data_IF_843841643364
#
_entry.id   IF_843841643364
#
_cell.length_a   1.000
_cell.length_b   1.000
_cell.length_c   1.000
_cell.angle_alpha   90.00
_cell.angle_beta   90.00
_cell.angle_gamma   90.00
#
_symmetry.space_group_name_H-M   'P 1'
#
loop_
_entity.id
_entity.type
_entity.pdbx_description
1 polymer ?
#
# COMPACT_ATOMS: atom_id res chain seq x y z
N UNK A 1 25.42 10.15 -15.09
CA UNK A 1 25.21 8.70 -14.18
C UNK A 1 23.50 8.03 -14.42
N UNK A 2 24.22 6.91 -14.66
CA UNK A 2 23.25 5.91 -14.71
C UNK A 2 23.44 4.95 -13.63
N UNK A 3 21.48 4.96 -13.16
CA UNK A 3 21.63 4.16 -11.98
C UNK A 3 20.93 2.79 -12.22
N UNK A 4 21.24 1.97 -12.16
CA UNK A 4 21.15 0.52 -12.78
C UNK A 4 20.29 -0.20 -11.52
N UNK A 5 20.93 0.10 -10.27
CA UNK A 5 20.46 -0.60 -9.19
C UNK A 5 19.85 0.58 -8.11
N UNK A 6 19.40 0.66 -7.09
CA UNK A 6 18.69 1.27 -6.18
C UNK A 6 18.11 0.32 -5.08
N UNK A 7 18.48 0.95 -3.80
CA UNK A 7 17.76 0.32 -2.82
C UNK A 7 16.09 1.50 -2.41
N UNK A 8 15.11 0.49 -1.79
CA UNK A 8 13.74 1.23 -1.90
C UNK A 8 13.02 0.41 -0.57
N UNK A 9 12.71 1.52 0.52
CA UNK A 9 11.83 0.88 1.59
C UNK A 9 10.22 0.90 1.19
N UNK A 10 9.40 0.57 0.82
CA UNK A 10 8.23 0.38 0.10
C UNK A 10 7.43 -0.13 1.64
N UNK A 11 6.34 0.58 1.88
CA UNK A 11 5.24 0.77 2.90
C UNK A 11 3.64 0.16 2.51
N UNK A 12 2.96 -0.27 1.99
CA UNK A 12 1.29 -0.16 2.24
C UNK A 12 0.61 0.47 3.47
N UNK A 13 -0.76 0.98 2.87
CA UNK A 13 -1.27 1.97 4.00
C UNK A 13 -1.79 1.00 5.25
N UNK A 14 -1.58 1.89 6.64
CA UNK A 14 -1.99 1.05 7.41
C UNK A 14 -4.25 1.22 7.61
N UNK A 15 -4.69 0.28 7.75
CA UNK A 15 -6.32 0.70 7.96
C UNK A 15 -6.54 1.20 8.77
N UNK A 16 -7.54 1.88 8.70
CA UNK A 16 -8.41 3.06 9.66
C UNK A 16 -9.15 2.07 10.75
N UNK A 17 -9.01 2.97 12.06
CA UNK A 17 -9.43 2.31 13.17
C UNK A 17 -11.23 2.03 13.09
N UNK A 18 -11.75 1.36 13.37
CA UNK A 18 -13.39 1.21 14.26
C UNK A 18 -13.46 2.25 14.88
N UNK A 19 -14.84 2.93 14.71
CA UNK A 19 -15.56 3.59 15.90
C UNK A 19 -16.36 2.99 16.75
N UNK A 20 -16.31 3.88 17.66
CA UNK A 20 -17.32 3.41 18.89
C UNK A 20 -18.38 4.73 19.18
N UNK A 21 -19.56 4.56 18.65
CA UNK A 21 -20.38 5.64 18.76
C UNK A 21 -21.79 4.65 18.88
N UNK A 22 -22.37 6.00 19.62
CA UNK A 22 -24.26 5.63 19.92
C UNK A 22 -25.15 6.64 19.41
N UNK A 23 -25.94 6.13 18.75
CA UNK A 23 -27.31 7.05 18.18
C UNK A 23 -27.37 7.85 19.49
N UNK A 24 -28.15 9.42 19.36
CA UNK A 24 -28.06 10.08 20.35
C UNK A 24 -29.18 11.18 19.70
N UNK A 25 -30.33 10.95 19.70
CA UNK A 25 -31.28 12.04 19.16
C UNK A 25 -32.26 12.56 20.12
N UNK A 26 -32.91 13.70 19.93
CA UNK A 26 -33.93 14.43 20.76
C UNK A 26 -35.06 13.27 21.86
N UNK A 27 -35.66 12.45 20.92
CA UNK A 27 -36.69 11.93 21.58
C UNK A 27 -35.97 10.46 21.80
N UNK A 28 -34.85 9.85 21.42
CA UNK A 28 -34.02 8.79 21.45
C UNK A 28 -32.64 8.90 22.28
N UNK A 29 -32.61 9.13 23.58
CA UNK A 29 -31.46 9.63 24.73
C UNK A 29 -30.85 7.91 24.89
N UNK A 30 -31.45 6.84 24.38
CA UNK A 30 -30.42 5.74 24.52
C UNK A 30 -30.46 4.88 23.10
N UNK A 31 -30.24 5.75 21.93
CA UNK A 31 -30.00 4.85 20.60
C UNK A 31 -29.47 3.55 20.62
N UNK A 32 -29.23 2.82 19.42
CA UNK A 32 -27.57 1.99 19.36
C UNK A 32 -27.09 2.23 18.78
N UNK A 33 -25.93 1.50 19.13
CA UNK A 33 -24.57 1.06 18.16
C UNK A 33 -24.44 1.27 17.13
N UNK A 34 -23.51 2.94 16.58
CA UNK A 34 -23.68 3.50 15.33
C UNK A 34 -22.17 4.00 14.90
N UNK A 35 -20.88 3.16 15.38
CA UNK A 35 -20.36 3.52 14.61
C UNK A 35 -19.57 2.36 14.16
N UNK A 36 -19.19 3.43 12.70
CA UNK A 36 -18.70 2.77 11.50
C UNK A 36 -17.42 2.39 11.30
N UNK A 37 -17.28 1.51 10.40
CA UNK A 37 -15.43 0.68 10.29
C UNK A 37 -14.75 1.42 9.55
N UNK A 38 -13.68 1.39 9.85
CA UNK A 38 -12.53 2.25 9.56
C UNK A 38 -12.29 1.42 7.78
N UNK A 39 -11.71 2.51 6.93
CA UNK A 39 -11.31 2.28 5.56
C UNK A 39 -10.07 1.42 5.54
N UNK A 40 -9.72 0.66 4.36
CA UNK A 40 -8.58 -0.13 3.96
C UNK A 40 -7.66 0.49 3.64
N UNK A 41 -6.49 0.14 3.96
CA UNK A 41 -5.08 1.14 3.47
C UNK A 41 -4.97 1.10 2.10
N UNK A 42 -4.25 1.80 1.17
CA UNK A 42 -3.43 1.90 -0.20
C UNK A 42 -2.82 0.64 -0.07
N UNK A 43 -3.14 -0.14 -1.57
CA UNK A 43 -2.12 -1.06 -1.91
C UNK A 43 -0.54 0.03 -2.68
N UNK A 44 0.08 -0.79 -2.99
CA UNK A 44 1.08 -0.50 -3.63
C UNK A 44 1.47 -0.97 -4.95
N UNK A 45 1.51 -0.71 -5.78
CA UNK A 45 1.87 -1.41 -7.15
C UNK A 45 2.88 -0.80 -7.63
N UNK A 46 3.38 -1.38 -8.67
CA UNK A 46 4.42 -1.51 -9.64
C UNK A 46 4.03 -1.11 -11.11
N UNK A 47 4.58 -0.36 -11.71
CA UNK A 47 3.79 -0.40 -12.91
C UNK A 47 5.05 0.00 -14.00
N UNK A 48 5.75 -1.00 -15.18
CA UNK A 48 6.11 -0.63 -16.29
C UNK A 48 6.04 0.31 -16.98
N UNK A 49 6.72 1.74 -17.02
CA UNK A 49 6.21 2.89 -18.03
C UNK A 49 6.95 3.17 -19.04
N UNK A 50 6.98 3.13 -20.38
CA UNK A 50 8.41 3.49 -21.02
C UNK A 50 8.62 4.66 -21.47
N UNK A 51 8.30 5.68 -20.65
CA UNK A 51 8.16 7.43 -20.24
C UNK A 51 9.43 7.30 -19.36
N UNK A 52 9.70 5.98 -18.64
CA UNK A 52 10.84 6.62 -17.32
C UNK A 52 11.72 5.42 -17.94
N UNK A 53 12.94 5.81 -18.34
CA UNK A 53 14.16 5.89 -18.76
C UNK A 53 15.26 5.19 -17.63
N UNK A 54 15.15 5.58 -16.20
CA UNK A 54 16.39 5.51 -15.14
C UNK A 54 15.63 4.74 -13.53
N UNK A 55 16.10 4.04 -13.00
CA UNK A 55 15.89 4.41 -11.32
C UNK A 55 16.34 5.33 -10.77
N UNK A 56 16.67 6.76 -11.20
CA UNK A 56 17.19 8.35 -10.62
C UNK A 56 16.31 8.50 -9.65
N UNK A 57 14.86 8.21 -9.82
CA UNK A 57 13.74 9.04 -8.81
C UNK A 57 14.05 8.70 -7.50
N UNK A 58 14.14 7.04 -7.68
CA UNK A 58 14.19 6.24 -6.55
C UNK A 58 15.71 6.41 -6.09
N UNK A 59 16.13 6.36 -6.33
CA UNK A 59 18.04 7.03 -5.97
C UNK A 59 17.57 7.73 -4.71
N UNK A 60 16.88 8.89 -5.08
CA UNK A 60 17.08 10.50 -4.59
C UNK A 60 15.73 10.35 -3.70
N UNK A 61 14.80 9.64 -3.71
CA UNK A 61 13.64 9.00 -3.00
C UNK A 61 13.53 7.77 -2.73
N UNK A 62 14.20 7.55 -1.21
CA UNK A 62 13.96 5.57 -1.42
C UNK A 62 12.91 5.13 -0.62
N UNK A 63 12.45 5.79 -0.24
CA UNK A 63 10.86 5.47 0.55
C UNK A 63 9.73 5.85 -0.01
N UNK A 64 8.78 4.70 -0.42
CA UNK A 64 7.64 5.23 -0.75
C UNK A 64 6.45 4.45 0.04
N UNK A 65 5.32 5.28 0.35
CA UNK A 65 4.26 4.78 0.98
C UNK A 65 2.82 5.04 0.22
N UNK A 66 2.05 3.82 0.57
CA UNK A 66 0.45 4.32 0.59
C UNK A 66 -0.03 4.84 1.45
N UNK A 67 -1.45 5.91 1.01
CA UNK A 67 -1.96 6.54 1.72
C UNK A 67 -2.82 5.14 2.97
N UNK A 68 -2.55 5.44 4.43
CA UNK A 68 -3.28 5.03 5.00
C UNK A 68 -5.52 5.34 5.11
N UNK A 69 -5.98 3.93 5.21
CA UNK A 69 -7.16 4.14 5.49
C UNK A 69 -7.66 5.36 6.42
N UNK A 70 -8.78 6.22 6.23
CA UNK A 70 -9.60 6.51 7.21
C UNK A 70 -10.04 5.82 8.45
N UNK A 71 -10.50 6.92 9.67
CA UNK A 71 -10.97 5.66 10.75
C UNK A 71 -12.56 5.84 10.33
N UNK A 72 -13.43 4.89 10.89
CA UNK A 72 -14.64 4.91 10.72
C UNK A 72 -15.50 6.29 12.06
N UNK A 73 -16.80 6.42 11.74
CA UNK A 73 -17.26 7.76 12.39
C UNK A 73 -18.60 7.34 12.72
N UNK A 74 -19.13 8.25 14.00
CA UNK A 74 -20.55 7.68 14.01
C UNK A 74 -21.40 8.51 13.40
N UNK A 75 -22.71 7.68 13.75
CA UNK A 75 -23.90 7.55 12.02
C UNK A 75 -23.64 6.82 11.29
N UNK A 76 -22.95 5.29 11.37
CA UNK A 76 -22.84 3.92 10.62
C UNK A 76 -21.88 4.63 9.74
N UNK A 77 -21.07 6.00 9.52
CA UNK A 77 -19.77 6.49 8.13
C UNK A 77 -18.80 5.44 8.74
N UNK A 78 -18.80 4.85 7.68
CA UNK A 78 -17.27 4.36 7.30
C UNK A 78 -16.21 5.22 6.42
N UNK A 79 -14.94 4.69 7.25
CA UNK A 79 -13.92 5.61 7.00
C UNK A 79 -13.36 5.07 5.24
N UNK A 80 -13.34 6.01 4.86
CA UNK A 80 -12.80 6.18 3.34
C UNK A 80 -11.19 5.12 2.93
N UNK A 81 -11.16 4.30 2.41
CA UNK A 81 -10.11 3.78 1.94
C UNK A 81 -8.91 4.51 1.75
N UNK A 82 -7.59 4.27 1.61
CA UNK A 82 -6.38 5.43 1.58
C UNK A 82 -6.20 5.01 0.03
N UNK A 83 -5.60 5.68 -0.59
CA UNK A 83 -5.16 5.85 -1.99
C UNK A 83 -4.16 5.18 -2.23
N UNK A 84 -4.03 3.77 -3.15
CA UNK A 84 -2.82 3.36 -3.85
C UNK A 84 -1.65 4.42 -4.29
N UNK A 85 -0.40 3.54 -3.88
CA UNK A 85 0.57 4.04 -4.18
C UNK A 85 1.09 3.03 -5.47
N UNK A 86 1.34 3.94 -6.94
CA UNK A 86 1.83 3.54 -7.65
C UNK A 86 2.89 4.30 -8.27
N UNK A 87 4.21 3.08 -7.98
CA UNK A 87 5.36 3.38 -8.50
C UNK A 87 5.59 3.35 -9.85
N UNK A 88 5.91 3.75 -11.24
CA UNK A 88 6.54 3.85 -12.55
C UNK A 88 7.88 3.43 -12.81
N UNK A 89 8.54 2.43 -12.77
CA UNK A 89 10.03 1.68 -13.43
C UNK A 89 9.85 1.47 -14.81
N UNK A 90 11.16 1.87 -15.76
CA UNK A 90 11.50 1.50 -16.61
C UNK A 90 10.92 -0.50 -17.03
N UNK A 91 10.72 -0.85 -18.19
CA UNK A 91 10.55 -2.16 -18.42
C UNK A 91 11.75 -2.68 -18.56
N UNK A 92 12.03 -4.23 -18.26
CA UNK A 92 13.31 -4.67 -17.61
C UNK A 92 14.21 -4.65 -16.21
N UNK A 93 12.99 -3.86 -15.74
CA UNK A 93 13.06 -3.77 -13.86
C UNK A 93 12.88 -5.17 -13.17
N UNK A 94 13.72 -5.44 -12.49
CA UNK A 94 13.89 -6.73 -11.51
C UNK A 94 13.59 -6.36 -10.09
N UNK A 95 12.69 -6.72 -9.71
CA UNK A 95 12.53 -6.39 -8.31
C UNK A 95 12.97 -7.31 -7.39
N UNK A 96 13.74 -7.48 -6.19
CA UNK A 96 14.24 -8.42 -5.22
C UNK A 96 14.53 -7.70 -3.89
N UNK A 97 14.49 -8.67 -2.91
CA UNK A 97 14.09 -8.85 -1.45
C UNK A 97 15.70 -8.42 -1.07
N UNK A 98 15.77 -7.57 -0.24
CA UNK A 98 17.19 -6.89 -0.27
C UNK A 98 18.12 -7.47 0.76
N UNK A 99 16.72 -8.84 1.79
CA UNK A 99 17.91 -9.39 2.46
C UNK A 99 18.29 -10.93 1.84
N UNK A 100 17.81 -12.04 1.08
CA UNK A 100 17.87 -12.66 0.60
C UNK A 100 18.28 -12.70 -0.82
N UNK A 101 18.62 -11.19 -1.69
CA UNK A 101 18.58 -11.28 -3.13
C UNK A 101 17.56 -12.22 -3.80
N UNK A 102 15.97 -12.52 -3.48
CA UNK A 102 15.02 -13.44 -3.98
C UNK A 102 14.36 -12.85 -4.84
N UNK A 103 14.10 -12.64 -6.31
CA UNK A 103 13.34 -12.57 -7.23
C UNK A 103 11.59 -12.41 -6.73
N UNK A 104 11.48 -10.84 -6.60
CA UNK A 104 10.07 -11.11 -6.24
C UNK A 104 9.09 -10.81 -7.71
N UNK A 105 9.25 -10.17 -8.56
CA UNK A 105 8.90 -9.87 -9.59
C UNK A 105 9.92 -9.34 -10.53
N UNK A 106 9.78 -9.71 -12.10
CA UNK A 106 10.11 -8.95 -12.90
C UNK A 106 9.05 -8.00 -13.98
N UNK A 107 9.55 -6.93 -14.45
CA UNK A 107 8.67 -6.20 -15.01
C UNK A 107 9.18 -6.23 -16.91
N UNK A 108 8.83 -7.11 -17.60
CA UNK A 108 9.55 -7.25 -18.81
C UNK A 108 8.98 -6.03 -19.92
N UNK A 109 7.39 -6.06 -19.65
CA UNK A 109 6.11 -5.81 -21.03
C UNK A 109 6.21 -4.65 -20.26
N UNK A 110 5.93 -3.48 -21.39
CA UNK A 110 5.40 -2.19 -21.24
C UNK A 110 3.85 -2.45 -20.39
N UNK A 111 3.61 -1.15 -19.71
CA UNK A 111 2.34 -1.64 -19.00
C UNK A 111 1.81 -2.32 -17.97
N UNK A 112 2.53 -3.27 -17.64
CA UNK A 112 2.88 -4.23 -17.15
C UNK A 112 3.00 -3.78 -15.48
N UNK A 113 1.49 -4.31 -15.47
CA UNK A 113 1.09 -4.11 -13.18
C UNK A 113 1.42 -5.00 -12.46
N UNK A 114 1.85 -4.72 -11.41
CA UNK A 114 2.17 -5.80 -10.33
C UNK A 114 1.56 -5.16 -9.19
N UNK A 115 0.81 -5.86 -7.93
CA UNK A 115 0.69 -5.43 -6.65
C UNK A 115 1.51 -5.85 -6.16
N UNK A 116 2.58 -4.91 -5.19
CA UNK A 116 3.58 -5.95 -4.84
C UNK A 116 3.25 -5.63 -3.08
N UNK A 117 2.82 -5.10 -2.38
CA UNK A 117 2.48 -4.64 -0.85
C UNK A 117 0.79 -4.77 -0.89
N UNK A 118 -0.11 -5.37 -0.21
CA UNK A 118 -1.34 -5.11 -0.06
C UNK A 118 -1.28 -4.23 1.40
N UNK A 119 -2.33 -3.21 1.40
CA UNK A 119 -2.70 -2.81 2.85
C UNK A 119 -3.42 -3.26 3.53
N UNK A 120 -3.21 -2.59 4.81
CA UNK A 120 -4.05 -3.43 6.14
C UNK A 120 -5.51 -2.88 5.89
N UNK A 121 -6.25 -4.46 6.34
CA UNK A 121 -7.69 -4.04 6.82
C UNK A 121 -7.98 -2.78 7.65
N UNK A 122 -9.52 -2.55 7.41
CA UNK A 122 -10.00 -1.77 8.36
C UNK A 122 -10.79 -2.14 9.46
N UNK A 123 -10.13 -1.94 10.12
CA UNK A 123 -11.02 -1.87 11.58
C UNK A 123 -12.27 -2.09 11.86
N UNK A 124 -13.18 -3.19 12.66
CA UNK A 124 -14.50 -3.12 12.50
C UNK A 124 -15.00 -1.77 13.87
N UNK A 125 -15.97 -1.26 13.63
CA UNK A 125 -17.21 -0.03 14.20
C UNK A 125 -17.88 -1.16 15.23
N UNK A 126 -18.75 -0.44 16.36
CA UNK A 126 -19.35 -1.28 17.42
C UNK A 126 -20.48 -1.66 16.67
N UNK A 127 -20.54 -1.02 15.73
CA UNK A 127 -22.35 -1.41 15.11
C UNK A 127 -22.46 -2.99 14.80
N UNK A 128 -21.03 -3.26 14.26
CA UNK A 128 -20.77 -4.40 13.24
C UNK A 128 -20.96 -5.54 14.84
N UNK A 129 -20.70 -5.25 15.81
CA UNK A 129 -20.49 -6.32 17.28
C UNK A 129 -21.96 -6.20 17.58
N UNK A 130 -23.25 -5.49 17.60
CA UNK A 130 -24.48 -5.66 17.38
C UNK A 130 -24.94 -7.20 17.46
N UNK A 131 -25.69 -7.79 17.96
CA UNK A 131 -25.87 -8.99 18.35
C UNK A 131 -27.24 -9.36 19.59
N UNK A 132 -28.04 -10.22 19.63
CA UNK A 132 -29.23 -10.05 20.43
C UNK A 132 -28.71 -10.51 21.63
N UNK A 133 -27.58 -10.67 21.87
CA UNK A 133 -27.22 -10.83 23.53
C UNK A 133 -26.85 -9.57 23.84
N UNK A 134 -25.80 -8.75 22.95
CA UNK A 134 -24.83 -8.07 23.43
C UNK A 134 -25.73 -6.10 22.29
N UNK A 135 -26.45 -5.91 23.04
CA UNK A 135 -27.13 -4.98 22.40
C UNK A 135 -26.33 -3.63 21.73
N UNK A 136 -25.48 -3.19 22.66
CA UNK A 136 -24.95 -1.98 23.31
C UNK A 136 -23.26 -2.10 23.49
N UNK A 137 -22.61 -2.62 22.41
CA UNK A 137 -21.07 -3.45 22.17
C UNK A 137 -20.18 -1.97 22.47
N UNK A 138 -19.35 -2.33 23.70
CA UNK A 138 -18.25 -0.85 23.53
C UNK A 138 -17.41 -1.69 22.51
N UNK A 139 -17.38 -2.19 22.00
CA UNK A 139 -15.97 -3.23 20.92
C UNK A 139 -15.44 -2.57 19.90
N UNK A 140 -14.50 -2.54 19.61
CA UNK A 140 -14.31 -1.99 18.12
C UNK A 140 -12.60 -2.63 17.83
N UNK A 141 -12.39 -2.63 16.95
CA UNK A 141 -11.41 -3.12 16.61
C UNK A 141 -10.02 -2.10 16.00
N UNK A 142 -8.60 -2.06 15.96
CA UNK A 142 -8.10 -1.47 15.26
C UNK A 142 -7.69 -1.71 13.89
N UNK A 143 -7.24 -1.18 12.66
CA UNK A 143 -7.05 -1.28 11.68
C UNK A 143 -5.63 -2.03 11.50
N UNK A 144 -5.80 -3.27 10.81
CA UNK A 144 -4.31 -3.88 10.48
C UNK A 144 -3.15 -3.42 9.85
N UNK A 145 -2.12 -3.33 10.57
CA UNK A 145 -0.65 -2.94 9.25
C UNK A 145 -1.02 -3.50 7.92
N UNK A 146 -0.68 -2.29 7.13
CA UNK A 146 -0.20 -2.60 5.89
C UNK A 146 1.13 -3.54 5.96
N UNK A 147 1.40 -4.41 4.44
CA UNK A 147 2.79 -4.72 4.30
C UNK A 147 3.88 -3.51 4.38
N UNK A 148 4.82 -4.48 4.44
CA UNK A 148 6.07 -3.32 4.31
C UNK A 148 7.46 -4.52 3.79
N UNK A 149 8.14 -3.75 3.53
CA UNK A 149 9.69 -4.46 2.99
C UNK A 149 10.50 -3.35 2.35
N UNK A 150 11.74 -3.98 2.55
CA UNK A 150 12.81 -3.28 1.72
C UNK A 150 13.40 -4.12 0.70
N UNK A 151 13.37 -3.29 -0.87
CA UNK A 151 13.61 -3.95 -1.87
C UNK A 151 15.03 -3.28 -2.60
N UNK A 152 15.79 -4.05 -3.09
CA UNK A 152 16.42 -3.40 -4.29
C UNK A 152 16.13 -3.58 -5.86
N UNK A 153 15.68 -3.01 -6.29
CA UNK A 153 15.08 -2.57 -8.01
C UNK A 153 16.52 -2.32 -9.00
N UNK A 154 16.54 -3.36 -9.45
CA UNK A 154 17.44 -3.78 -10.65
C UNK A 154 16.80 -3.58 -12.45
N UNK A 155 17.41 -2.79 -12.65
CA UNK A 155 17.42 -2.22 -14.14
C UNK A 155 18.17 -3.30 -15.10
N UNK A 156 18.23 -4.42 -15.74
CA UNK A 156 18.92 -5.20 -16.41
C UNK A 156 18.86 -4.24 -18.21
N UNK A 157 19.75 -3.28 -18.21
CA UNK A 157 20.02 -2.78 -20.00
C UNK A 157 20.57 -3.92 -20.69
N UNK A 158 20.00 -3.92 -21.61
CA UNK A 158 21.14 -4.90 -23.23
C UNK A 158 21.64 -3.64 -23.48
N UNK A 159 23.18 -4.01 -24.06
CA UNK A 159 24.14 -2.99 -24.76
C UNK A 159 23.21 -3.31 -26.30
N UNK A 160 22.48 -2.13 -27.37
CA UNK A 160 22.62 -2.74 -28.17
C UNK A 160 24.16 -2.87 -29.19
N UNK A 161 24.94 -1.91 -28.91
CA UNK A 161 26.61 -2.14 -29.58
C UNK A 161 27.70 -2.46 -28.67
N UNK A 162 28.23 -3.58 -28.73
CA UNK A 162 29.30 -4.00 -28.41
C UNK A 162 30.93 -3.58 -29.44
N UNK A 163 31.76 -2.85 -28.36
CA UNK A 163 32.88 -2.38 -29.24
C UNK A 163 33.93 -3.48 -28.54
N UNK A 164 34.46 -4.42 -29.35
CA UNK A 164 35.63 -5.40 -29.08
C UNK A 164 37.02 -4.24 -30.08
N UNK A 165 38.27 -4.29 -29.54
CA UNK A 165 39.34 -4.12 -29.71
C UNK A 165 40.27 -5.06 -28.71
N UNK A 166 41.38 -4.98 -29.66
CA UNK A 166 42.86 -5.48 -29.02
C UNK A 166 43.90 -4.05 -28.20
N UNK A 167 44.00 -4.11 -26.96
CA UNK A 167 44.44 -3.45 -25.78
C UNK A 167 46.16 -3.52 -26.38
N UNK A 168 45.90 -1.79 -26.53
CA UNK A 168 47.60 -1.88 -27.11
C UNK A 168 48.50 -1.72 -25.86
#
# INVERSE_FOLDING_TARGET
>A
MFYDQTKVILKAGKGGHGCVSFLRQKYMPNGGPNGGNGGKGGDLRIVADVNVGDLRAFHFNPQWKAKNGEPGRGGDQNGKGGEDCVIKVPPGTVVQLRDSDEIVCELLEPDQEIMLLEGGRGGRGNATFKSSVNQTPRQFTDGDPGQEGDYVFILKTIADIGLVGFPN
#
